data_IF_566308688103
#
_entry.id   IF_566308688103
#
_cell.length_a   1.000
_cell.length_b   1.000
_cell.length_c   1.000
_cell.angle_alpha   90.00
_cell.angle_beta   90.00
_cell.angle_gamma   90.00
#
_symmetry.space_group_name_H-M   'P 1'
#
loop_
_entity.id
_entity.type
_entity.pdbx_description
1 polymer ?
#
# COMPACT_ATOMS: atom_id res chain seq x y z
N UNK A 1 -2.56 -5.22 -0.24
CA UNK A 1 -2.06 -5.79 1.32
C UNK A 1 -2.31 -4.53 2.57
N UNK A 2 -1.39 -3.50 2.81
CA UNK A 2 -1.16 -3.15 3.80
C UNK A 2 -2.72 -2.07 3.84
N UNK A 3 -2.58 -0.67 2.85
CA UNK A 3 -3.93 0.18 2.92
C UNK A 3 -5.13 -0.78 2.78
N UNK A 4 -5.19 -2.06 2.49
CA UNK A 4 -6.64 -2.67 2.89
C UNK A 4 -6.70 -3.22 4.05
N UNK A 5 -6.13 -3.55 4.82
CA UNK A 5 -5.64 -4.15 6.32
C UNK A 5 -6.01 -3.14 6.83
N UNK A 6 -5.18 -1.68 6.96
CA UNK A 6 -5.85 -0.78 7.33
C UNK A 6 -7.38 -0.24 7.56
N UNK A 7 -7.87 -0.11 6.34
CA UNK A 7 -8.80 0.23 6.10
C UNK A 7 -9.73 -0.57 7.15
N UNK A 8 -9.74 -2.23 6.40
CA UNK A 8 -10.35 -2.69 7.59
C UNK A 8 -10.47 -2.69 9.04
N UNK A 9 -8.83 -2.66 9.57
CA UNK A 9 -8.78 -2.26 11.05
C UNK A 9 -9.44 -1.25 11.64
N UNK A 10 -9.38 -0.12 10.67
CA UNK A 10 -9.83 1.18 11.17
C UNK A 10 -11.82 0.73 11.33
N UNK A 11 -12.53 0.49 10.19
CA UNK A 11 -13.83 -0.22 9.98
C UNK A 11 -14.17 -0.61 11.36
N UNK A 12 -13.21 -1.78 11.37
CA UNK A 12 -13.65 -2.94 12.93
C UNK A 12 -13.54 -2.16 14.11
N UNK A 13 -12.78 -1.48 13.93
CA UNK A 13 -12.62 -0.29 15.35
C UNK A 13 -13.45 0.85 15.24
N UNK A 14 -14.26 1.36 14.53
CA UNK A 14 -14.96 2.48 14.48
C UNK A 14 -16.95 1.71 14.90
N UNK A 15 -16.36 0.31 14.39
CA UNK A 15 -17.83 -0.53 14.47
C UNK A 15 -18.44 -0.97 16.08
N UNK A 16 -16.58 -1.45 16.73
CA UNK A 16 -16.82 -1.76 18.10
C UNK A 16 -16.96 -0.45 18.97
N UNK A 17 -16.44 0.55 18.58
CA UNK A 17 -16.65 1.86 19.21
C UNK A 17 -18.29 2.13 19.62
N UNK A 18 -18.81 2.27 18.06
CA UNK A 18 -20.29 2.52 17.93
C UNK A 18 -21.03 1.42 18.44
N UNK A 19 -21.02 0.22 18.58
CA UNK A 19 -21.62 -0.94 18.75
C UNK A 19 -22.56 -1.37 17.26
N UNK A 20 -22.19 -0.83 16.49
CA UNK A 20 -22.64 -1.33 14.91
C UNK A 20 -21.90 -2.09 13.61
N UNK A 21 -22.53 -2.91 13.10
CA UNK A 21 -21.90 -4.31 12.41
C UNK A 21 -21.03 -3.58 11.53
N UNK A 22 -19.64 -4.20 11.57
CA UNK A 22 -18.42 -3.28 10.14
C UNK A 22 -18.64 -4.44 9.23
N UNK A 23 -19.84 -3.76 8.27
CA UNK A 23 -20.04 -4.69 7.04
C UNK A 23 -19.36 -4.54 5.62
N UNK A 24 -18.85 -3.60 5.69
CA UNK A 24 -17.66 -3.74 4.52
C UNK A 24 -16.38 -4.35 4.92
N UNK A 25 -15.98 -4.43 6.10
CA UNK A 25 -14.52 -5.17 6.62
C UNK A 25 -14.32 -6.30 5.95
N UNK A 26 -15.46 -7.21 5.69
CA UNK A 26 -15.25 -8.31 4.54
C UNK A 26 -15.06 -8.46 3.46
N UNK A 27 -15.71 -6.82 2.30
CA UNK A 27 -15.14 -6.36 1.40
C UNK A 27 -13.71 -6.19 1.20
N UNK A 28 -13.17 -5.77 2.25
CA UNK A 28 -11.86 -5.21 2.03
C UNK A 28 -10.39 -6.14 2.35
N UNK A 29 -10.97 -7.02 3.65
CA UNK A 29 -10.02 -7.86 3.81
C UNK A 29 -10.07 -9.33 2.70
N UNK A 30 -11.20 -9.30 1.96
CA UNK A 30 -11.05 -10.39 0.90
C UNK A 30 -10.05 -10.18 -0.31
N UNK A 31 -9.97 -8.35 -0.82
CA UNK A 31 -8.98 -8.04 -1.86
C UNK A 31 -7.61 -8.29 -0.88
N UNK A 32 -7.14 -7.81 -0.01
CA UNK A 32 -5.92 -7.74 0.84
C UNK A 32 -5.38 -9.56 0.92
N UNK A 33 -6.50 -10.44 1.10
CA UNK A 33 -6.24 -12.16 0.69
C UNK A 33 -6.04 -12.24 -0.51
N UNK A 34 -6.34 -11.89 -1.45
CA UNK A 34 -6.12 -12.33 -3.33
C UNK A 34 -4.85 -11.11 -3.37
N UNK A 35 -4.50 -10.56 -2.84
CA UNK A 35 -3.58 -9.67 -3.15
C UNK A 35 -2.37 -10.52 -1.88
N UNK A 36 -2.32 -11.00 -1.19
CA UNK A 36 -1.77 -11.48 -0.58
C UNK A 36 -0.86 -13.28 -0.87
N UNK A 37 -2.31 -14.05 -1.43
CA UNK A 37 -1.86 -15.30 -2.70
C UNK A 37 -1.18 -15.02 -3.81
N UNK A 38 -1.41 -13.99 -4.26
CA UNK A 38 -0.59 -13.80 -5.74
C UNK A 38 0.77 -13.22 -4.84
N UNK A 39 0.93 -12.93 -3.72
CA UNK A 39 2.57 -12.37 -3.72
C UNK A 39 2.96 -13.44 -3.16
N UNK A 40 2.33 -14.16 -2.61
CA UNK A 40 2.62 -15.72 -2.09
C UNK A 40 2.89 -16.36 -3.12
N UNK A 41 2.76 -17.00 -4.48
CA UNK A 41 2.86 -17.44 -5.44
C UNK A 41 4.11 -16.89 -6.11
N UNK A 42 4.22 -15.85 -6.07
CA UNK A 42 5.29 -14.93 -6.71
C UNK A 42 6.36 -15.29 -6.13
N UNK A 43 6.21 -15.09 -4.78
CA UNK A 43 7.47 -15.77 -3.79
C UNK A 43 8.07 -16.80 -4.04
N UNK A 44 7.11 -18.14 -4.40
CA UNK A 44 7.99 -19.26 -4.94
C UNK A 44 7.81 -19.41 -6.03
N UNK A 45 7.67 -18.75 -7.25
CA UNK A 45 7.73 -18.65 -8.90
C UNK A 45 9.16 -17.73 -9.12
N UNK A 46 9.38 -16.60 -8.44
CA UNK A 46 10.39 -15.85 -9.27
C UNK A 46 11.66 -15.71 -8.41
N UNK A 47 11.90 -16.44 -7.07
CA UNK A 47 13.01 -16.02 -6.77
C UNK A 47 14.64 -17.01 -6.43
N UNK A 48 14.01 -17.93 -7.05
CA UNK A 48 15.59 -19.09 -7.23
C UNK A 48 16.31 -19.48 -8.57
N UNK A 49 16.05 -17.87 -9.43
CA UNK A 49 17.01 -18.22 -10.48
C UNK A 49 18.72 -18.12 -10.11
N UNK A 50 19.16 -19.22 -10.79
CA UNK A 50 20.89 -19.32 -10.28
C UNK A 50 21.48 -17.41 -10.16
N UNK A 51 21.30 -16.77 -10.72
CA UNK A 51 22.14 -15.32 -10.77
C UNK A 51 21.66 -14.49 -9.44
N UNK A 52 20.34 -14.73 -8.87
CA UNK A 52 19.91 -13.43 -7.40
C UNK A 52 20.61 -14.21 -6.20
N UNK A 53 21.19 -12.33 -5.68
CA UNK A 53 21.90 -12.82 -4.95
C UNK A 53 20.96 -12.96 -3.81
N UNK A 54 21.07 -14.08 -3.16
CA UNK A 54 19.96 -14.24 -2.06
C UNK A 54 20.27 -13.41 -1.14
N UNK A 55 21.43 -13.07 -0.24
CA UNK A 55 21.77 -12.35 0.55
C UNK A 55 21.04 -10.91 0.36
N UNK A 56 20.53 -10.38 -1.07
CA UNK A 56 20.31 -9.12 -1.20
C UNK A 56 18.66 -9.08 -1.19
N UNK A 57 18.13 -10.73 -1.80
CA UNK A 57 16.76 -10.32 -1.79
C UNK A 57 15.93 -10.53 -0.06
N UNK A 58 16.86 -11.22 0.59
CA UNK A 58 15.91 -12.02 2.12
C UNK A 58 15.18 -10.31 3.03
N UNK A 59 15.87 -9.20 2.47
CA UNK A 59 14.83 -8.04 3.33
C UNK A 59 13.91 -7.98 2.59
N UNK A 60 13.56 -8.45 1.45
CA UNK A 60 12.19 -8.21 0.37
C UNK A 60 11.30 -9.33 0.53
N UNK A 61 12.14 -10.58 0.78
CA UNK A 61 11.08 -11.68 0.89
C UNK A 61 10.61 -11.63 2.62
N UNK A 62 10.83 -11.38 3.56
CA UNK A 62 11.21 -10.94 4.82
C UNK A 62 9.91 -10.16 4.98
N UNK A 63 9.98 -8.84 4.31
CA UNK A 63 9.08 -7.53 4.61
C UNK A 63 7.26 -8.33 3.37
N UNK A 64 7.65 -8.69 2.39
CA UNK A 64 6.51 -9.38 2.05
C UNK A 64 6.00 -10.61 3.10
N UNK A 65 6.48 -11.54 3.18
CA UNK A 65 6.36 -12.62 4.35
C UNK A 65 5.36 -11.67 5.81
N UNK A 66 5.84 -10.92 5.94
CA UNK A 66 5.99 -10.23 7.27
C UNK A 66 4.48 -9.79 7.06
N UNK A 67 3.79 -8.67 5.73
CA UNK A 67 2.78 -8.34 4.84
C UNK A 67 1.53 -9.40 4.62
N UNK A 68 2.06 -11.10 4.11
CA UNK A 68 1.11 -12.18 4.51
C UNK A 68 0.31 -12.15 6.05
N UNK A 69 1.56 -12.43 6.84
CA UNK A 69 1.43 -12.45 8.52
C UNK A 69 0.07 -11.71 8.98
N UNK A 70 0.21 -10.58 8.50
CA UNK A 70 -0.71 -9.36 8.71
C UNK A 70 -1.60 -8.93 7.84
N UNK A 71 -2.08 -9.90 6.79
CA UNK A 71 -3.37 -10.37 6.31
C UNK A 71 -3.94 -11.35 6.75
N UNK A 72 -3.40 -12.30 7.26
CA UNK A 72 -3.72 -13.56 8.02
C UNK A 72 -4.16 -13.17 9.62
N UNK A 73 -3.36 -12.22 10.06
CA UNK A 73 -3.87 -11.49 11.50
C UNK A 73 -4.66 -11.11 11.37
N UNK A 74 -5.11 -9.54 10.22
CA UNK A 74 -6.12 -9.25 10.66
C UNK A 74 -7.93 -9.74 10.10
N UNK A 75 -7.73 -10.93 8.97
CA UNK A 75 -8.65 -11.95 8.83
C UNK A 75 -9.20 -12.53 10.37
N UNK A 76 -8.12 -13.01 11.12
CA UNK A 76 -9.02 -14.09 12.36
C UNK A 76 -9.49 -12.53 13.15
N UNK A 77 -9.02 -10.92 13.17
CA UNK A 77 -9.28 -10.36 13.71
C UNK A 77 -11.00 -9.63 13.55
N UNK A 78 -11.19 -9.68 12.01
CA UNK A 78 -12.35 -9.58 11.66
C UNK A 78 -13.16 -10.75 11.55
N UNK A 79 -13.35 -11.80 12.19
CA UNK A 79 -14.16 -12.85 12.33
C UNK A 79 -13.99 -12.83 13.78
N UNK A 80 -12.92 -12.49 14.76
CA UNK A 80 -13.57 -12.13 16.79
C UNK A 80 -14.04 -11.06 16.12
N UNK A 81 -13.99 -9.94 15.93
CA UNK A 81 -14.90 -9.15 15.59
C UNK A 81 -16.28 -8.71 15.65
N UNK A 82 -16.61 -10.37 14.42
CA UNK A 82 -17.78 -10.80 13.70
C UNK A 82 -18.43 -11.52 15.03
N UNK A 83 -18.07 -11.56 15.49
CA UNK A 83 -18.39 -13.09 16.69
C UNK A 83 -18.57 -12.28 18.04
N UNK A 84 -17.92 -11.29 18.37
CA UNK A 84 -17.95 -10.11 19.39
C UNK A 84 -19.61 -9.84 19.12
N UNK A 85 -19.77 -8.88 17.56
CA UNK A 85 -20.52 -8.54 17.29
C UNK A 85 -22.03 -9.04 17.44
N UNK A 86 -21.92 -10.41 17.15
CA UNK A 86 -23.24 -11.21 17.45
C UNK A 86 -23.99 -11.58 18.53
N UNK A 87 -22.91 -11.82 19.63
CA UNK A 87 -23.17 -11.93 21.00
C UNK A 87 -23.52 -10.79 21.72
N UNK A 88 -23.04 -9.63 20.92
CA UNK A 88 -23.10 -8.37 22.21
C UNK A 88 -24.56 -7.81 21.34
N UNK A 89 -24.57 -8.26 20.43
CA UNK A 89 -26.01 -7.81 19.25
C UNK A 89 -25.84 -6.26 19.21
N UNK A 90 -24.49 -6.33 18.48
CA UNK A 90 -24.32 -4.77 17.82
C UNK A 90 -25.70 -4.32 16.55
N UNK A 91 -25.81 -3.61 16.40
CA UNK A 91 -26.75 -2.95 15.81
C UNK A 91 -26.62 -3.05 14.82
N UNK A 92 -27.25 -3.71 13.94
CA UNK A 92 -27.34 -3.44 12.18
C UNK A 92 -27.46 -2.22 11.66
N UNK A 93 -26.41 -1.49 10.77
CA UNK A 93 -27.16 -0.56 9.78
C UNK A 93 -28.53 -0.80 8.84
N UNK A 94 -29.42 -0.52 9.59
CA UNK A 94 -30.88 -0.45 9.39
C UNK A 94 -31.09 0.35 8.35
N UNK A 95 -30.73 -0.14 7.19
CA UNK A 95 -31.03 0.93 5.88
C UNK A 95 -32.69 1.23 6.11
N UNK A 96 -33.11 1.72 7.00
CA UNK A 96 -34.72 1.67 6.44
C UNK A 96 -35.07 2.45 5.76
N UNK A 97 -34.95 2.13 4.66
CA UNK A 97 -36.08 3.03 3.54
C UNK A 97 -37.06 4.06 3.99
N UNK A 98 -37.09 4.75 4.50
CA UNK A 98 -38.07 6.18 4.35
C UNK A 98 -37.57 6.61 2.97
N UNK A 99 -38.87 6.65 2.17
CA UNK A 99 -38.39 7.04 0.83
C UNK A 99 -39.18 8.71 0.52
N UNK A 100 -37.74 9.55 0.79
CA UNK A 100 -37.89 10.81 0.84
C UNK A 100 -36.12 10.95 0.05
N UNK A 101 -36.59 11.36 -1.20
CA UNK A 101 -35.62 12.05 -2.37
C UNK A 101 -34.58 12.65 -1.59
N UNK A 102 -33.68 12.53 -1.33
CA UNK A 102 -32.50 13.84 -1.43
C UNK A 102 -30.82 13.49 -2.05
N UNK A 103 -31.49 13.58 -3.40
CA UNK A 103 -29.63 13.82 -3.82
C UNK A 103 -28.93 14.82 -3.27
N UNK A 104 -28.10 14.03 -2.54
CA UNK A 104 -26.89 14.45 -2.13
C UNK A 104 -25.48 14.08 -2.49
N UNK A 105 -25.02 14.30 -3.37
CA UNK A 105 -24.23 14.00 -4.21
C UNK A 105 -22.64 13.96 -3.00
N UNK A 106 -22.14 12.89 -2.68
CA UNK A 106 -20.80 12.28 -2.00
C UNK A 106 -19.59 13.31 -3.00
N UNK A 107 -19.57 14.33 -2.07
CA UNK A 107 -18.37 15.33 -2.35
C UNK A 107 -17.01 14.40 -2.97
N UNK A 108 -16.61 14.35 -4.06
CA UNK A 108 -15.50 14.18 -3.75
C UNK A 108 -14.08 14.35 -2.82
N UNK A 109 -13.74 12.88 -2.29
CA UNK A 109 -12.39 13.42 -1.26
C UNK A 109 -11.41 13.86 -1.99
N UNK A 110 -11.36 15.16 -2.30
CA UNK A 110 -10.41 15.95 -2.89
C UNK A 110 -9.44 15.56 -2.03
N UNK A 111 -8.37 14.72 -2.69
CA UNK A 111 -7.04 14.31 -1.94
C UNK A 111 -6.14 15.85 -2.79
N UNK A 112 -5.51 16.73 -2.31
CA UNK A 112 -5.18 17.92 -2.83
C UNK A 112 -3.62 16.89 -3.39
N UNK A 113 -3.69 16.64 -4.70
CA UNK A 113 -2.32 16.27 -5.24
C UNK A 113 -0.93 17.21 -5.07
N UNK A 114 -0.13 16.89 -4.24
CA UNK A 114 0.83 17.91 -3.54
C UNK A 114 1.66 17.59 -5.11
N UNK A 115 1.51 18.45 -5.64
CA UNK A 115 2.51 18.39 -7.14
C UNK A 115 3.68 19.37 -6.37
N UNK A 116 4.67 18.79 -5.93
CA UNK A 116 6.05 19.21 -5.42
C UNK A 116 6.42 20.12 -7.17
N UNK A 117 6.21 21.56 -6.84
CA UNK A 117 6.86 21.92 -7.43
C UNK A 117 7.91 22.85 -7.39
N UNK A 118 9.35 22.29 -7.58
CA UNK A 118 10.55 22.99 -7.42
C UNK A 118 10.28 24.37 -7.95
N UNK A 119 10.13 25.32 -6.71
CA UNK A 119 10.38 26.59 -7.61
C UNK A 119 11.45 27.07 -6.99
N UNK A 120 12.51 26.89 -6.46
CA UNK A 120 14.31 27.57 -6.37
C UNK A 120 14.53 27.26 -7.78
N UNK A 121 15.73 27.97 -7.30
CA UNK A 121 16.78 28.54 -8.42
C UNK A 121 17.66 27.18 -8.54
N UNK A 122 17.59 27.24 -10.14
CA UNK A 122 18.61 25.66 -9.90
C UNK A 122 19.74 25.80 -9.81
N UNK A 123 20.78 25.43 -8.85
CA UNK A 123 22.07 25.78 -8.32
C UNK A 123 22.69 24.95 -9.90
N UNK A 124 23.73 25.73 -10.35
CA UNK A 124 23.94 25.56 -11.63
C UNK A 124 24.55 23.89 -11.52
N UNK A 125 24.40 23.52 -12.19
CA UNK A 125 25.40 22.12 -12.58
C UNK A 125 26.62 22.47 -13.02
N UNK A 126 27.91 22.13 -12.42
CA UNK A 126 28.94 22.19 -12.99
C UNK A 126 29.16 21.37 -14.44
N UNK A 127 29.32 22.19 -15.31
CA UNK A 127 29.64 21.73 -16.89
C UNK A 127 30.25 21.23 -16.86
N UNK A 128 30.62 19.79 -16.22
CA UNK A 128 31.60 19.08 -16.81
C UNK A 128 31.44 18.79 -18.33
N UNK A 129 31.36 19.83 -19.47
CA UNK A 129 31.41 19.66 -20.71
C UNK A 129 32.80 19.68 -21.48
N UNK A 130 34.06 20.11 -20.47
CA UNK A 130 34.98 20.49 -21.58
C UNK A 130 36.17 18.83 -22.03
N UNK A 131 36.26 18.86 -23.64
CA UNK A 131 37.08 17.51 -23.68
C UNK A 131 38.42 18.23 -22.92
N UNK A 132 39.41 17.06 -22.96
CA UNK A 132 40.59 17.53 -21.97
C UNK A 132 41.21 18.15 -23.58
N UNK A 133 42.33 19.63 -23.36
CA UNK A 133 42.84 19.95 -24.31
C UNK A 133 43.40 18.62 -25.10
N UNK A 134 43.84 18.39 -26.29
CA UNK A 134 44.03 17.64 -27.30
C UNK A 134 45.80 17.75 -27.07
N UNK A 135 46.77 16.69 -26.56
CA UNK A 135 47.93 16.77 -26.56
C UNK A 135 48.41 16.97 -27.95
N UNK A 136 48.83 17.70 -28.26
CA UNK A 136 49.60 18.14 -29.79
C UNK A 136 50.79 17.16 -29.24
N UNK A 137 51.21 16.31 -29.97
CA UNK A 137 52.22 15.65 -30.12
C UNK A 137 53.44 17.00 -30.75
N UNK A 138 54.03 17.08 -30.11
CA UNK A 138 55.48 17.64 -30.69
C UNK A 138 56.83 16.85 -30.75
N UNK A 139 56.93 16.01 -31.50
CA UNK A 139 57.56 15.36 -31.50
C UNK A 139 58.46 16.53 -33.08
N UNK A 140 59.38 16.96 -33.00
CA UNK A 140 60.17 17.36 -34.10
C UNK A 140 61.64 17.75 -33.65
N UNK A 141 62.62 16.64 -33.13
CA UNK A 141 64.22 16.68 -33.60
C UNK A 141 64.96 18.19 -33.40
N UNK A 142 65.81 18.10 -32.79
CA UNK A 142 67.22 19.11 -33.43
C UNK A 142 67.75 20.27 -32.48
#
# INVERSE_FOLDING_TARGET
MSLESGKTLKELASGIRAMTQPSSAYLNISKAKIASKNLKSLLKSSFWDDDANLLAVIPAVTVASLLIDIVDCTEKIVDSVHELASLAHFQGVDLTVGQGEQDKQLSEIDCPQAVITIDGPIPALPENGKPPPALTDRHTEM
#
